data_IF_833672467932
#
_entry.id   IF_833672467932
#
_cell.length_a   1.000
_cell.length_b   1.000
_cell.length_c   1.000
_cell.angle_alpha   90.00
_cell.angle_beta   90.00
_cell.angle_gamma   90.00
#
_symmetry.space_group_name_H-M   'P 1'
#
loop_
_entity.id
_entity.type
_entity.pdbx_description
1 polymer ?
#
# COMPACT_ATOMS: atom_id res chain seq x y z
N UNK A 1 -30.93 13.81 -12.00
CA UNK A 1 -30.12 14.58 -10.87
C UNK A 1 -28.45 14.80 -11.76
N UNK A 2 -27.98 15.64 -12.35
CA UNK A 2 -26.72 15.31 -12.94
C UNK A 2 -25.80 15.37 -11.99
N UNK A 3 -25.05 13.94 -11.57
CA UNK A 3 -24.56 14.27 -10.43
C UNK A 3 -22.66 14.64 -10.75
N UNK A 4 -22.47 15.95 -10.19
CA UNK A 4 -21.17 16.31 -10.02
C UNK A 4 -20.33 15.84 -9.43
N UNK A 5 -19.08 15.37 -9.89
CA UNK A 5 -17.97 15.02 -9.65
C UNK A 5 -17.29 16.17 -8.53
N UNK A 6 -17.06 15.54 -7.09
CA UNK A 6 -16.72 16.90 -5.99
C UNK A 6 -15.65 16.99 -6.20
N UNK A 7 -15.71 18.70 -5.74
CA UNK A 7 -14.42 19.47 -5.93
C UNK A 7 -12.73 19.08 -4.82
N UNK A 8 -13.26 18.22 -3.84
CA UNK A 8 -12.52 17.01 -2.90
C UNK A 8 -13.01 16.14 -2.62
N UNK A 9 -11.66 14.97 -2.91
CA UNK A 9 -12.49 13.64 -2.60
C UNK A 9 -11.54 12.48 -2.40
N UNK A 10 -11.64 10.93 -2.59
CA UNK A 10 -11.09 10.11 -3.29
C UNK A 10 -11.46 9.37 -3.97
N UNK A 11 -10.21 9.07 -5.08
CA UNK A 11 -11.04 8.00 -5.88
C UNK A 11 -9.65 6.50 -5.46
N UNK A 12 -11.04 5.74 -5.38
CA UNK A 12 -10.12 3.81 -5.34
C UNK A 12 -9.57 3.40 -6.82
N UNK A 13 -8.47 3.36 -7.11
CA UNK A 13 -7.89 2.72 -8.25
C UNK A 13 -7.23 1.56 -8.26
N UNK A 14 -7.71 0.88 -9.15
CA UNK A 14 -6.84 -0.73 -9.55
C UNK A 14 -5.56 -0.24 -10.32
N UNK A 15 -4.45 0.07 -9.53
CA UNK A 15 -3.25 0.08 -10.04
C UNK A 15 -2.97 -1.18 -11.09
N UNK A 16 -2.74 -1.27 -12.40
CA UNK A 16 -1.84 -1.84 -13.29
C UNK A 16 -0.72 -2.05 -12.95
N UNK A 17 -0.48 -3.24 -13.71
CA UNK A 17 1.30 -3.42 -13.39
C UNK A 17 2.02 -2.67 -14.94
N UNK A 18 3.44 -2.24 -13.97
CA UNK A 18 4.27 -1.69 -15.36
C UNK A 18 4.46 -0.44 -15.08
N UNK A 19 3.61 0.84 -13.77
CA UNK A 19 3.01 2.10 -14.06
C UNK A 19 3.74 2.32 -12.63
N UNK A 20 3.95 3.64 -12.15
CA UNK A 20 4.31 3.72 -10.77
C UNK A 20 3.55 4.01 -10.01
N UNK A 21 3.24 4.64 -8.81
CA UNK A 21 1.75 5.41 -8.04
C UNK A 21 1.88 6.96 -8.66
N UNK A 22 3.00 6.96 -9.04
CA UNK A 22 2.67 8.68 -9.63
C UNK A 22 2.17 8.44 -11.01
N UNK A 23 2.49 7.77 -11.68
CA UNK A 23 1.39 7.59 -12.99
C UNK A 23 0.34 7.95 -12.83
N UNK A 24 -0.50 6.91 -11.87
CA UNK A 24 -1.81 7.11 -11.43
C UNK A 24 -2.01 8.09 -11.08
N UNK A 25 -1.37 8.84 -10.51
CA UNK A 25 -1.88 10.29 -9.94
C UNK A 25 -1.41 11.44 -11.31
N UNK A 26 -0.27 11.29 -12.34
CA UNK A 26 -0.37 11.70 -12.90
C UNK A 26 -2.07 11.20 -13.87
N UNK A 27 -2.20 10.37 -14.29
CA UNK A 27 -3.89 10.36 -14.39
C UNK A 27 -4.66 11.03 -14.15
N UNK A 28 -4.77 10.77 -12.88
CA UNK A 28 -6.32 11.27 -11.78
C UNK A 28 -5.84 12.72 -12.13
N UNK A 29 -5.02 13.27 -12.28
CA UNK A 29 -4.82 14.87 -12.98
C UNK A 29 -5.82 15.09 -13.47
N UNK A 30 -5.24 14.56 -14.90
CA UNK A 30 -5.84 14.56 -16.01
C UNK A 30 -7.55 14.59 -16.14
N UNK A 31 -7.88 13.18 -15.29
CA UNK A 31 -9.27 13.05 -14.99
C UNK A 31 -9.96 14.01 -14.71
N UNK A 32 -9.18 14.21 -13.26
CA UNK A 32 -10.02 15.81 -12.02
C UNK A 32 -9.78 16.91 -12.37
N UNK A 33 -9.20 17.10 -13.55
CA UNK A 33 -8.53 18.64 -14.21
C UNK A 33 -8.26 19.78 -13.12
N UNK A 34 -7.52 18.72 -12.21
CA UNK A 34 -6.90 19.17 -10.69
C UNK A 34 -5.58 18.72 -10.17
N UNK A 35 -4.67 20.05 -10.29
CA UNK A 35 -3.09 19.89 -10.04
C UNK A 35 -3.16 18.64 -8.09
N UNK A 36 -4.40 19.30 -7.31
CA UNK A 36 -4.09 18.82 -6.12
C UNK A 36 -4.10 17.50 -6.12
N UNK A 37 -3.62 16.61 -6.22
CA UNK A 37 -4.07 15.34 -5.86
C UNK A 37 -2.65 14.32 -5.48
N UNK A 38 -2.81 13.22 -4.37
CA UNK A 38 -1.86 12.95 -4.11
C UNK A 38 -1.87 11.22 -4.11
N UNK A 39 -1.16 10.36 -3.44
CA UNK A 39 -1.82 8.98 -3.25
C UNK A 39 -1.70 8.62 -1.44
N UNK A 40 -1.93 7.56 -0.98
CA UNK A 40 -1.76 7.21 0.27
C UNK A 40 -1.20 5.61 0.28
N UNK A 41 0.36 5.46 0.18
CA UNK A 41 1.13 4.00 0.19
C UNK A 41 1.07 4.16 -1.04
N UNK A 42 2.97 3.95 -1.44
CA UNK A 42 3.37 3.42 -2.62
C UNK A 42 3.43 2.43 -3.06
N UNK A 43 3.15 1.86 -4.43
CA UNK A 43 2.75 0.96 -5.15
C UNK A 43 4.03 0.14 -6.01
N UNK A 44 4.88 -0.71 -5.66
CA UNK A 44 5.83 -0.77 -6.30
C UNK A 44 5.33 -1.32 -8.18
N UNK A 45 6.27 -0.50 -9.33
CA UNK A 45 6.04 -0.74 -10.55
C UNK A 45 5.32 -1.91 -11.18
N UNK A 46 6.09 -3.20 -10.49
CA UNK A 46 5.58 -4.97 -10.61
C UNK A 46 4.34 -4.86 -9.91
N UNK A 47 3.85 -4.28 -8.85
CA UNK A 47 2.44 -4.59 -7.95
C UNK A 47 1.20 -4.04 -8.56
N UNK A 48 0.25 -4.82 -8.33
CA UNK A 48 -0.71 -4.28 -8.61
C UNK A 48 -2.18 -4.10 -7.80
N UNK A 49 -3.65 -3.39 -8.13
CA UNK A 49 -4.08 -3.64 -6.74
C UNK A 49 -4.05 -2.40 -6.47
N UNK A 50 -5.06 -2.36 -4.89
CA UNK A 50 -5.61 -0.94 -4.35
C UNK A 50 -4.34 0.29 -4.23
N UNK A 51 -4.76 1.37 -5.02
CA UNK A 51 -4.15 2.69 -4.41
C UNK A 51 -5.50 3.59 -4.46
N UNK A 52 -5.43 4.45 -3.15
CA UNK A 52 -6.31 5.52 -2.39
C UNK A 52 -4.89 6.62 -2.97
N UNK A 53 -6.11 7.46 -4.11
CA UNK A 53 -6.10 8.36 -4.19
C UNK A 53 -6.64 9.70 -3.94
N UNK A 54 -5.95 10.86 -3.63
CA UNK A 54 -7.15 11.82 -3.03
C UNK A 54 -6.50 13.25 -3.56
N UNK A 55 -7.65 13.85 -3.58
CA UNK A 55 -7.53 15.06 -4.51
C UNK A 55 -8.38 16.22 -3.69
N UNK A 56 -8.14 17.59 -4.24
CA UNK A 56 -8.92 18.67 -3.28
C UNK A 56 -8.52 18.45 -1.97
N UNK A 57 -9.18 19.14 -1.21
CA UNK A 57 -9.38 19.39 0.04
C UNK A 57 -8.86 17.61 0.96
N UNK A 58 -9.33 16.63 0.60
CA UNK A 58 -9.14 15.54 0.67
C UNK A 58 -7.54 14.94 0.70
N UNK A 59 -6.61 15.32 -0.05
CA UNK A 59 -5.07 14.61 0.18
C UNK A 59 -4.76 14.96 1.23
N UNK A 60 -5.21 15.82 2.47
CA UNK A 60 -4.67 16.07 3.70
C UNK A 60 -5.27 15.20 4.66
N UNK A 61 -5.98 14.26 4.08
CA UNK A 61 -6.35 12.72 5.07
C UNK A 61 -5.70 11.59 4.67
N UNK A 62 -4.41 11.84 3.67
CA UNK A 62 -3.77 10.21 3.05
C UNK A 62 -2.85 10.66 3.61
N UNK A 63 -2.38 11.66 4.98
CA UNK A 63 -1.67 10.92 6.09
C UNK A 63 -1.92 10.44 7.21
N UNK A 64 -3.18 10.16 6.82
CA UNK A 64 -4.11 8.72 8.56
C UNK A 64 -4.19 8.15 7.46
N UNK A 65 -4.17 7.86 6.13
CA UNK A 65 -4.75 6.85 5.59
C UNK A 65 -3.37 6.02 5.25
N UNK A 66 -2.34 6.48 5.13
CA UNK A 66 -0.93 6.09 5.40
C UNK A 66 -0.79 4.69 6.78
N UNK A 67 -1.34 4.90 7.45
CA UNK A 67 -1.09 4.17 8.67
C UNK A 67 -1.81 3.03 9.07
N UNK A 68 -3.18 3.03 8.24
CA UNK A 68 -3.67 1.96 8.04
C UNK A 68 -3.06 0.40 8.54
N UNK A 69 -3.63 -1.03 8.28
CA UNK A 69 -3.25 -2.11 7.85
C UNK A 69 -3.63 -2.45 6.19
N UNK A 70 -3.15 -3.15 5.80
CA UNK A 70 -3.22 -3.93 4.42
C UNK A 70 -2.53 -5.06 4.45
N UNK A 71 -3.61 -5.47 3.29
CA UNK A 71 -3.53 -7.41 3.14
C UNK A 71 -3.07 -7.35 1.20
N UNK A 72 -2.31 -8.07 1.22
CA UNK A 72 -2.08 -8.41 -0.16
C UNK A 72 -1.96 -9.90 -0.20
N UNK A 73 -2.25 -10.38 -1.96
CA UNK A 73 -1.93 -11.57 -2.36
C UNK A 73 -0.87 -11.37 -3.00
N UNK A 74 -0.06 -12.19 -2.95
CA UNK A 74 1.40 -12.63 -3.75
C UNK A 74 1.60 -13.85 -3.89
N UNK A 75 2.31 -13.90 -4.99
CA UNK A 75 3.02 -15.37 -5.83
C UNK A 75 4.78 -15.63 -4.94
N UNK A 76 4.80 -16.19 -3.84
CA UNK A 76 6.03 -16.18 -3.77
C UNK A 76 6.88 -17.25 -4.32
N UNK A 77 8.36 -17.01 -4.96
CA UNK A 77 9.04 -17.83 -5.40
C UNK A 77 10.46 -18.33 -4.50
N UNK A 78 10.45 -19.74 -4.33
CA UNK A 78 11.38 -19.84 -3.34
C UNK A 78 12.93 -20.98 -4.58
N UNK A 79 13.88 -21.15 -4.33
CA UNK A 79 14.93 -22.08 -4.75
C UNK A 79 15.82 -20.92 -5.57
N UNK A 80 15.29 -19.50 -6.07
CA UNK A 80 16.22 -18.47 -6.69
C UNK A 80 15.86 -17.19 -5.72
N UNK A 81 17.18 -16.10 -5.57
CA UNK A 81 16.97 -14.76 -4.93
C UNK A 81 17.06 -13.78 -6.23
N UNK A 82 17.03 -12.38 -6.56
CA UNK A 82 17.08 -11.55 -6.81
C UNK A 82 17.90 -10.26 -6.79
N UNK A 83 17.97 -9.39 -7.23
CA UNK A 83 18.68 -7.75 -6.88
C UNK A 83 17.78 -6.98 -6.23
N UNK A 84 16.71 -7.13 -6.40
CA UNK A 84 15.18 -6.67 -6.36
C UNK A 84 14.33 -7.26 -5.19
N UNK A 85 14.58 -8.53 -4.29
CA UNK A 85 13.45 -9.06 -3.90
C UNK A 85 12.60 -9.43 -4.69
N UNK A 86 12.01 -9.29 -5.70
CA UNK A 86 11.09 -9.38 -6.58
C UNK A 86 11.63 -9.57 -8.38
N UNK A 87 10.88 -10.32 -9.19
CA UNK A 87 10.26 -10.33 -10.11
C UNK A 87 11.46 -9.54 -11.78
N UNK A 88 11.51 -8.66 -11.10
CA UNK A 88 12.45 -7.58 -11.99
C UNK A 88 13.59 -7.50 -11.73
N UNK A 89 14.42 -8.05 -11.00
CA UNK A 89 15.71 -8.47 -10.45
C UNK A 89 16.60 -8.97 -11.11
N UNK A 90 18.05 -9.08 -11.57
CA UNK A 90 18.55 -9.95 -12.08
C UNK A 90 18.68 -11.17 -10.65
N UNK A 91 19.05 -12.54 -11.27
CA UNK A 91 19.01 -13.91 -10.33
C UNK A 91 20.46 -13.66 -9.96
N UNK A 92 20.89 -13.98 -8.87
CA UNK A 92 21.97 -13.93 -7.82
C UNK A 92 22.09 -15.37 -7.77
N UNK A 93 23.70 -15.16 -8.18
CA UNK A 93 24.65 -16.69 -8.23
C UNK A 93 23.86 -17.47 -6.81
N UNK A 94 23.63 -18.43 -6.85
CA UNK A 94 23.87 -19.45 -5.14
C UNK A 94 24.91 -18.99 -4.05
N UNK A 95 26.17 -18.71 -4.58
CA UNK A 95 27.72 -18.76 -3.78
C UNK A 95 26.97 -16.88 -3.09
N UNK A 96 26.60 -16.04 -3.39
CA UNK A 96 26.32 -14.95 -3.08
C UNK A 96 24.75 -14.87 -2.17
N UNK A 97 24.23 -16.09 -1.62
CA UNK A 97 23.66 -15.88 -0.45
C UNK A 97 24.16 -15.75 0.74
N UNK A 98 24.65 -14.10 1.13
CA UNK A 98 24.91 -13.32 2.10
C UNK A 98 23.69 -13.03 2.86
N UNK A 99 23.63 -14.22 3.50
CA UNK A 99 22.79 -14.02 5.21
C UNK A 99 23.49 -12.76 5.75
N UNK A 100 22.36 -11.76 5.89
CA UNK A 100 22.56 -10.89 6.49
C UNK A 100 23.00 -11.10 7.61
N UNK A 101 23.59 -9.79 8.51
CA UNK A 101 23.95 -9.74 9.97
C UNK A 101 23.05 -10.32 10.81
N UNK A 102 22.94 -11.51 11.73
CA UNK A 102 21.72 -12.29 12.42
C UNK A 102 20.94 -13.18 12.46
N UNK A 103 21.35 -13.60 10.77
CA UNK A 103 20.88 -14.81 10.72
C UNK A 103 21.35 -15.75 10.95
N UNK A 104 21.23 -16.97 12.08
CA UNK A 104 22.32 -18.17 12.52
C UNK A 104 21.90 -19.11 11.25
N UNK A 105 22.76 -19.36 10.51
CA UNK A 105 22.17 -20.50 8.96
C UNK A 105 22.13 -21.53 10.44
N UNK A 106 20.67 -21.81 10.88
CA UNK A 106 20.18 -23.34 10.57
C UNK A 106 20.57 -24.09 9.33
N UNK A 107 21.42 -25.26 9.19
CA UNK A 107 21.44 -26.23 7.61
C UNK A 107 20.69 -26.22 7.14
N UNK A 108 20.54 -25.61 5.86
CA UNK A 108 19.15 -25.35 4.91
C UNK A 108 18.34 -26.39 5.47
N UNK A 109 16.87 -26.33 4.64
CA UNK A 109 16.02 -27.01 5.23
C UNK A 109 16.46 -28.39 4.39
N UNK A 110 16.44 -29.33 5.05
CA UNK A 110 16.91 -30.47 4.30
C UNK A 110 15.56 -31.34 3.00
N UNK A 111 14.48 -30.77 3.99
CA UNK A 111 13.08 -31.19 3.03
C UNK A 111 13.14 -30.35 1.46
N UNK A 112 13.08 -29.03 1.67
CA UNK A 112 13.62 -28.13 0.13
C UNK A 112 14.61 -28.77 -0.02
N UNK A 113 15.47 -28.39 0.66
CA UNK A 113 16.52 -29.08 -0.84
C UNK A 113 16.49 -30.15 -0.97
N UNK A 114 16.13 -31.34 -0.60
CA UNK A 114 15.86 -32.98 -1.57
C UNK A 114 14.62 -32.57 -2.66
N UNK A 115 14.36 -31.45 -2.13
CA UNK A 115 12.77 -31.16 -3.26
C UNK A 115 13.14 -30.63 -4.56
N UNK A 116 13.91 -29.43 -4.07
CA UNK A 116 14.21 -28.33 -5.25
C UNK A 116 16.03 -29.05 -5.82
N UNK A 117 16.40 -29.62 -5.36
CA UNK A 117 17.76 -30.01 -5.81
C UNK A 117 18.16 -31.21 -5.81
N UNK A 118 17.86 -32.40 -5.01
CA UNK A 118 18.12 -33.82 -5.20
C UNK A 118 17.40 -34.84 -6.16
N UNK A 119 15.59 -34.51 -5.56
CA UNK A 119 14.90 -35.50 -6.48
C UNK A 119 14.63 -34.76 -7.99
N UNK A 120 14.80 -35.93 -8.28
CA UNK A 120 14.70 -35.87 -10.38
C UNK A 120 12.85 -36.42 -10.41
N UNK A 121 12.04 -36.76 -9.05
CA UNK A 121 10.57 -37.01 -9.39
C UNK A 121 10.28 -36.01 -8.41
N UNK A 122 9.01 -35.48 -8.72
CA UNK A 122 8.36 -34.67 -8.23
C UNK A 122 7.45 -35.75 -7.07
N UNK A 123 7.70 -36.54 -5.81
CA UNK A 123 6.79 -37.03 -4.99
C UNK A 123 5.59 -36.19 -3.94
N UNK A 124 4.52 -36.44 -4.35
CA UNK A 124 3.51 -35.32 -3.77
C UNK A 124 3.57 -35.52 -2.02
N UNK A 125 4.27 -36.81 -1.41
CA UNK A 125 3.98 -36.63 -0.19
C UNK A 125 5.55 -35.57 0.31
N UNK A 126 6.76 -35.75 -0.34
CA UNK A 126 7.31 -35.11 0.04
C UNK A 126 7.45 -33.28 -0.44
N UNK A 127 6.77 -32.96 -1.54
CA UNK A 127 5.88 -31.62 -1.34
C UNK A 127 4.91 -31.53 0.29
N UNK A 128 3.94 -32.24 0.12
CA UNK A 128 3.59 -32.10 1.43
C UNK A 128 4.14 -31.39 2.99
N UNK A 129 5.06 -32.47 3.00
CA UNK A 129 6.43 -32.22 3.84
C UNK A 129 7.17 -31.12 3.84
N UNK A 130 7.57 -30.61 2.78
CA UNK A 130 7.79 -29.50 2.32
C UNK A 130 7.06 -27.86 2.67
N UNK A 131 5.99 -28.27 2.17
CA UNK A 131 5.03 -27.46 2.75
C UNK A 131 4.36 -27.07 3.90
N UNK A 132 4.09 -28.09 4.65
CA UNK A 132 4.16 -27.87 5.98
C UNK A 132 5.60 -27.32 6.83
N UNK A 133 6.62 -27.37 6.53
CA UNK A 133 7.48 -26.89 7.05
C UNK A 133 7.44 -25.46 7.04
N UNK A 134 7.17 -25.11 5.16
CA UNK A 134 7.13 -23.73 5.42
C UNK A 134 6.07 -22.71 5.73
N UNK A 135 5.17 -23.53 6.45
CA UNK A 135 3.97 -23.07 7.09
C UNK A 135 4.81 -22.77 8.65
N UNK A 136 4.96 -23.76 8.88
CA UNK A 136 5.93 -23.55 10.52
C UNK A 136 6.33 -22.41 10.48
N UNK A 137 7.80 -22.67 9.79
CA UNK A 137 8.51 -21.32 9.56
C UNK A 137 8.26 -19.92 9.68
N UNK A 138 6.91 -19.93 8.86
CA UNK A 138 6.66 -18.77 9.01
C UNK A 138 5.54 -18.48 9.97
N UNK A 139 4.59 -19.41 10.29
CA UNK A 139 4.23 -18.99 11.77
C UNK A 139 5.23 -18.61 13.11
N UNK A 140 6.33 -19.46 12.69
CA UNK A 140 7.41 -19.09 14.13
C UNK A 140 8.38 -18.23 13.93
N UNK A 141 8.39 -17.73 12.72
CA UNK A 141 9.25 -16.22 12.65
C UNK A 141 8.95 -14.90 11.80
N UNK A 142 7.69 -15.55 11.37
CA UNK A 142 7.39 -14.57 9.54
C UNK A 142 5.77 -13.77 10.15
N UNK A 143 5.06 -14.41 11.85
CA UNK A 143 3.96 -13.67 12.07
C UNK A 143 4.35 -13.29 13.03
N UNK A 144 3.34 -12.19 13.66
CA UNK A 144 3.60 -11.26 14.67
C UNK A 144 4.11 -10.47 14.58
N UNK A 145 4.55 -9.83 15.66
CA UNK A 145 6.04 -8.83 15.71
C UNK A 145 7.22 -8.86 15.37
N UNK A 146 7.76 -8.76 14.43
CA UNK A 146 8.91 -9.11 14.02
C UNK A 146 9.86 -7.92 13.36
N UNK A 147 11.09 -8.03 13.50
CA UNK A 147 12.03 -6.56 12.63
C UNK A 147 12.36 -7.10 11.38
N UNK A 148 12.13 -6.32 10.68
CA UNK A 148 12.36 -6.26 8.96
C UNK A 148 13.35 -5.14 8.21
N UNK A 149 14.17 -5.77 7.78
CA UNK A 149 15.27 -5.04 7.31
C UNK A 149 14.11 -4.69 5.54
N UNK A 150 14.36 -3.24 5.07
CA UNK A 150 13.88 -3.23 3.92
C UNK A 150 14.42 -3.79 2.48
N UNK A 151 14.05 -3.50 1.59
CA UNK A 151 14.76 -4.14 0.24
C UNK A 151 15.46 -3.06 0.12
N UNK A 152 16.56 -2.94 -0.35
CA UNK A 152 17.88 -1.72 -0.97
C UNK A 152 17.03 -0.90 -2.01
N UNK A 153 16.09 -1.64 -2.50
CA UNK A 153 15.18 -1.10 -3.71
C UNK A 153 14.11 -0.57 -3.18
N UNK A 154 14.26 0.50 -2.39
CA UNK A 154 13.17 0.91 -1.58
C UNK A 154 13.56 2.56 -1.58
N UNK A 155 12.11 3.25 -1.47
CA UNK A 155 12.01 4.42 -1.06
C UNK A 155 12.56 5.46 0.00
N UNK A 156 12.86 4.40 0.67
CA UNK A 156 13.35 5.43 2.08
C UNK A 156 14.50 6.61 1.55
N UNK A 157 14.67 7.27 2.74
CA UNK A 157 15.89 7.95 2.36
C UNK A 157 16.64 7.46 3.39
N UNK A 158 18.08 7.48 3.27
CA UNK A 158 19.23 7.65 4.01
C UNK A 158 19.81 8.91 3.51
N UNK A 159 20.63 9.36 4.65
CA UNK A 159 21.32 10.96 4.75
C UNK A 159 20.73 11.65 3.07
N UNK A 160 19.39 12.05 2.99
CA UNK A 160 18.43 12.67 1.89
C UNK A 160 18.44 12.38 0.84
N UNK A 161 19.13 10.93 0.56
CA UNK A 161 18.99 9.97 -0.50
C UNK A 161 18.10 9.03 -0.68
N UNK A 162 17.36 8.68 -1.72
CA UNK A 162 16.43 7.46 -1.63
C UNK A 162 17.25 5.81 -1.76
N UNK A 163 17.34 5.44 -0.88
CA UNK A 163 17.53 3.74 -1.00
C UNK A 163 17.92 2.96 -2.86
N UNK A 164 17.05 3.71 -3.21
CA UNK A 164 16.87 2.98 -4.47
C UNK A 164 17.89 3.63 -5.56
N UNK A 165 17.79 4.98 -5.41
CA UNK A 165 18.94 5.45 -5.84
C UNK A 165 20.24 5.25 -5.68
N UNK A 166 20.95 5.49 -4.65
CA UNK A 166 21.85 4.28 -4.09
C UNK A 166 22.28 3.14 -4.79
N UNK A 167 21.30 2.35 -4.40
CA UNK A 167 21.43 0.87 -5.02
C UNK A 167 21.54 0.80 -6.50
N UNK A 168 20.97 1.78 -7.16
CA UNK A 168 21.50 1.78 -8.97
C UNK A 168 22.93 2.24 -9.13
N UNK A 169 23.14 2.92 -8.19
CA UNK A 169 24.48 3.56 -8.32
C UNK A 169 25.80 2.34 -7.95
N UNK A 170 25.09 1.26 -7.53
CA UNK A 170 26.31 0.18 -7.08
C UNK A 170 26.48 0.06 -5.74
N UNK A 171 26.03 1.44 -5.01
CA UNK A 171 26.68 1.01 -3.67
C UNK A 171 25.54 0.70 -2.43
N UNK A 172 26.65 -0.47 -1.66
CA UNK A 172 25.95 -1.08 -0.67
C UNK A 172 25.20 -0.36 0.39
N UNK A 173 23.88 -0.95 0.55
CA UNK A 173 23.00 0.57 1.50
C UNK A 173 22.64 -0.40 2.21
N UNK A 174 23.06 -0.21 3.68
CA UNK A 174 22.37 -0.91 4.93
C UNK A 174 21.34 0.10 5.16
N UNK A 175 19.93 -0.76 5.30
CA UNK A 175 18.42 -0.04 5.68
C UNK A 175 18.36 -0.56 7.24
N UNK A 176 18.46 0.20 8.39
CA UNK A 176 17.91 -0.18 9.51
C UNK A 176 16.74 -1.28 9.76
N UNK A 177 16.97 -2.28 10.27
CA UNK A 177 15.59 -2.65 10.19
C UNK A 177 14.53 -2.07 11.64
N UNK A 178 13.04 -2.15 10.98
CA UNK A 178 12.23 -1.69 11.95
C UNK A 178 11.25 -2.52 12.19
N UNK A 179 10.37 -2.63 13.28
CA UNK A 179 9.34 -3.43 13.89
C UNK A 179 8.19 -3.39 13.27
N UNK A 180 7.81 -4.42 12.25
CA UNK A 180 6.40 -4.17 11.90
C UNK A 180 5.79 -5.42 12.16
N UNK A 181 4.18 -5.36 11.98
CA UNK A 181 3.25 -6.56 12.74
C UNK A 181 2.63 -7.54 11.10
N UNK A 182 2.89 -8.24 11.33
CA UNK A 182 1.96 -9.67 10.40
C UNK A 182 0.44 -10.55 11.01
N UNK A 183 -0.19 -9.42 10.86
CA UNK A 183 -1.21 -9.96 11.55
C UNK A 183 -1.93 -10.99 11.20
N UNK A 184 -1.60 -11.51 9.46
CA UNK A 184 -1.50 -12.53 8.64
C UNK A 184 -0.44 -13.59 8.01
N UNK A 185 -0.81 -14.58 7.66
CA UNK A 185 0.90 -15.01 6.61
C UNK A 185 0.28 -15.97 6.26
N UNK A 186 -0.79 -16.69 4.97
CA UNK A 186 -1.40 -17.57 5.39
C UNK A 186 -0.77 -17.93 3.83
N UNK A 187 -0.81 -19.06 3.21
CA UNK A 187 0.35 -19.94 2.40
C UNK A 187 -0.45 -21.08 1.63
N UNK A 188 -0.65 -21.11 0.14
CA UNK A 188 -1.17 -22.65 -0.41
C UNK A 188 -0.79 -22.45 -1.70
N UNK A 189 -1.31 -23.14 -2.31
CA UNK A 189 -0.94 -24.02 -3.44
C UNK A 189 0.95 -24.28 -4.26
N UNK A 190 1.25 -24.72 -3.05
CA UNK A 190 2.53 -24.74 -3.64
C UNK A 190 2.39 -25.60 -4.95
N UNK A 191 3.51 -25.08 -6.28
CA UNK A 191 3.68 -25.20 -7.61
C UNK A 191 5.47 -25.68 -7.82
N UNK A 192 6.18 -26.83 -7.81
CA UNK A 192 7.29 -27.20 -8.65
C UNK A 192 7.47 -26.63 -10.25
N UNK A 193 8.22 -26.65 -10.43
CA UNK A 193 8.55 -26.06 -11.97
C UNK A 193 9.90 -25.54 -12.16
N UNK A 194 10.28 -24.98 -12.87
CA UNK A 194 11.58 -24.46 -13.49
C UNK A 194 11.90 -22.86 -13.57
N UNK A 195 12.33 -22.36 -12.87
CA UNK A 195 12.98 -21.15 -12.79
C UNK A 195 13.69 -20.37 -13.76
N UNK A 196 13.74 -19.35 -13.81
CA UNK A 196 14.81 -18.49 -14.57
C UNK A 196 16.05 -18.78 -14.69
N UNK A 197 16.58 -19.67 -13.67
CA UNK A 197 17.86 -20.09 -13.80
C UNK A 197 17.60 -21.28 -14.43
N UNK A 198 16.88 -22.10 -14.75
CA UNK A 198 17.50 -23.83 -15.41
C UNK A 198 16.86 -24.04 -14.17
N UNK A 199 16.87 -24.01 -12.92
CA UNK A 199 17.01 -24.86 -11.47
C UNK A 199 15.38 -24.99 -11.45
N UNK A 200 14.64 -26.29 -10.55
CA UNK A 200 13.62 -26.66 -9.60
C UNK A 200 13.57 -25.44 -8.49
N UNK A 201 12.01 -25.01 -8.93
CA UNK A 201 11.79 -23.91 -8.09
C UNK A 201 10.46 -24.41 -7.02
N UNK A 202 9.64 -23.42 -6.67
CA UNK A 202 8.73 -23.94 -5.93
C UNK A 202 7.74 -22.44 -5.35
N UNK A 203 6.99 -22.40 -6.07
CA UNK A 203 5.89 -20.95 -5.94
C UNK A 203 5.04 -21.57 -5.46
N UNK A 204 4.53 -20.23 -4.17
CA UNK A 204 3.24 -20.17 -3.46
C UNK A 204 2.75 -18.98 -3.54
N UNK A 205 1.21 -19.62 -3.63
CA UNK A 205 0.85 -18.11 -3.27
C UNK A 205 0.14 -17.98 -1.85
N UNK A 206 0.61 -16.75 -1.89
CA UNK A 206 0.37 -16.24 -0.36
C UNK A 206 -0.60 -14.97 -0.19
N UNK A 207 -1.27 -14.81 0.99
CA UNK A 207 -2.15 -13.87 2.17
C UNK A 207 -1.43 -13.31 2.87
N UNK A 208 -1.12 -12.17 2.79
CA UNK A 208 -0.83 -11.04 4.13
C UNK A 208 -1.40 -9.97 4.81
N UNK A 209 -1.54 -9.79 5.43
CA UNK A 209 -2.06 -8.50 6.37
C UNK A 209 -1.28 -8.46 7.41
N UNK A 210 -0.65 -7.12 7.27
CA UNK A 210 0.03 -6.50 8.32
C UNK A 210 0.10 -4.49 8.29
N UNK A 211 0.77 -4.60 9.64
CA UNK A 211 1.06 -2.59 9.44
C UNK A 211 1.41 -1.98 8.62
N UNK A 212 1.14 -0.73 8.57
CA UNK A 212 1.64 -0.38 7.28
C UNK A 212 3.63 0.26 7.93
N UNK A 213 4.12 0.15 6.41
CA UNK A 213 5.71 0.30 6.60
C UNK A 213 6.03 -0.85 6.37
N UNK A 214 5.18 -2.45 6.04
CA UNK A 214 5.78 -3.63 5.92
C UNK A 214 6.48 -3.87 4.34
N UNK A 215 7.35 -4.06 4.39
CA UNK A 215 7.89 -4.54 2.80
C UNK A 215 7.55 -6.17 2.39
N UNK A 216 6.62 -6.44 1.50
CA UNK A 216 6.24 -8.04 0.84
C UNK A 216 7.51 -8.66 0.22
N UNK A 217 8.18 -7.89 -0.50
CA UNK A 217 9.31 -7.94 -1.05
C UNK A 217 10.13 -8.86 -0.17
N UNK A 218 10.27 -8.07 0.87
CA UNK A 218 11.52 -8.69 2.11
C UNK A 218 10.72 -9.34 2.90
N UNK A 219 9.64 -9.89 3.18
CA UNK A 219 9.15 -11.51 3.51
C UNK A 219 9.55 -12.82 2.53
N UNK A 220 9.63 -12.03 1.37
CA UNK A 220 9.64 -12.89 0.45
C UNK A 220 11.01 -13.45 0.45
N UNK A 221 11.91 -12.82 0.78
CA UNK A 221 13.15 -13.11 0.96
C UNK A 221 13.96 -13.36 2.07
N UNK A 222 13.51 -12.77 2.99
CA UNK A 222 13.38 -13.34 4.25
C UNK A 222 12.70 -15.03 4.89
N UNK A 223 11.80 -15.34 4.24
CA UNK A 223 11.37 -16.61 3.84
C UNK A 223 12.29 -17.35 3.26
N UNK A 224 12.95 -17.08 2.32
CA UNK A 224 13.56 -17.91 1.82
C UNK A 224 15.58 -18.32 2.10
N UNK A 225 15.64 -17.16 2.99
CA UNK A 225 16.68 -17.01 3.51
C UNK A 225 16.68 -18.19 5.18
N UNK A 226 15.12 -18.08 6.05
CA UNK A 226 15.20 -18.92 6.92
C UNK A 226 15.09 -20.73 6.48
N UNK A 227 14.89 -20.57 4.96
CA UNK A 227 14.69 -21.90 5.21
C UNK A 227 15.92 -22.20 3.83
N UNK A 228 16.93 -21.42 3.69
CA UNK A 228 18.34 -21.75 2.97
C UNK A 228 18.06 -21.75 1.92
N UNK A 229 17.37 -21.88 1.27
CA UNK A 229 17.45 -21.96 -0.72
C UNK A 229 16.93 -20.41 -1.32
N UNK A 230 16.61 -19.49 -1.04
CA UNK A 230 16.27 -18.18 -1.51
C UNK A 230 15.13 -17.99 -1.96
N UNK A 231 14.68 -16.78 -1.66
CA UNK A 231 13.40 -16.55 -2.35
C UNK A 231 13.27 -15.26 -2.43
N UNK A 232 12.19 -14.92 -3.73
CA UNK A 232 11.85 -13.63 -4.14
C UNK A 232 10.33 -13.61 -4.53
N UNK A 233 9.80 -11.97 -4.95
CA UNK A 233 8.12 -11.83 -5.20
C UNK A 233 8.09 -12.50 -6.69
N UNK A 234 7.29 -13.13 -7.31
CA UNK A 234 6.89 -12.98 -8.84
C UNK A 234 5.71 -12.13 -9.19
N UNK A 235 4.69 -12.86 -8.27
CA UNK A 235 3.63 -11.18 -8.13
C UNK A 235 3.24 -10.41 -6.83
N UNK A 236 2.51 -9.38 -7.20
CA UNK A 236 2.09 -8.77 -5.87
C UNK A 236 0.71 -7.97 -5.92
N UNK A 237 -0.26 -8.23 -5.33
CA UNK A 237 -1.54 -7.19 -5.20
C UNK A 237 -1.61 -6.97 -4.14
N UNK A 238 -1.88 -5.45 -3.86
CA UNK A 238 -2.21 -5.09 -2.70
C UNK A 238 -4.38 -4.96 -2.98
N UNK A 239 -4.68 -5.92 -2.11
CA UNK A 239 -6.41 -5.99 -2.37
C UNK A 239 -6.92 -4.97 -1.11
N UNK A 240 -6.62 -4.50 0.35
CA UNK A 240 -7.17 -3.55 1.22
C UNK A 240 -6.10 -2.78 1.66
N UNK A 241 -6.82 -1.32 2.04
CA UNK A 241 -6.18 -0.45 2.74
C UNK A 241 -6.90 -0.33 3.50
N UNK A 242 -7.13 -0.60 5.15
CA UNK A 242 -7.98 0.01 6.71
C UNK A 242 -9.31 -0.75 5.80
N UNK A 243 -10.38 0.24 5.94
CA UNK A 243 -11.96 -0.40 5.48
C UNK A 243 -11.82 -0.32 3.87
N UNK A 244 -10.48 0.23 3.09
CA UNK A 244 -10.88 0.33 1.49
C UNK A 244 -10.82 -1.68 1.09
N UNK A 245 -11.13 -1.50 -0.07
CA UNK A 245 -11.16 -2.85 -0.59
C UNK A 245 -11.10 -2.34 -2.10
N UNK A 246 -10.06 -3.22 -3.18
CA UNK A 246 -10.20 -3.33 -4.53
C UNK A 246 -11.72 -3.70 -4.61
N UNK A 247 -12.48 -4.69 -4.48
CA UNK A 247 -13.65 -5.07 -4.66
C UNK A 247 -14.69 -4.09 -5.21
N UNK A 248 -14.23 -2.86 -4.17
CA UNK A 248 -15.49 -1.87 -4.53
C UNK A 248 -16.12 -1.92 -5.38
N UNK A 249 -17.56 -1.54 -5.83
CA UNK A 249 -17.84 -1.27 -6.94
C UNK A 249 -17.61 0.24 -7.62
N UNK A 250 -16.66 0.96 -6.95
CA UNK A 250 -16.51 2.41 -7.34
C UNK A 250 -15.00 2.76 -7.28
N UNK A 251 -14.20 1.21 -7.76
CA UNK A 251 -12.90 1.25 -8.09
C UNK A 251 -12.86 1.65 -9.56
N UNK A 252 -11.51 2.27 -9.58
CA UNK A 252 -11.33 2.90 -10.89
C UNK A 252 -10.11 1.77 -11.74
N UNK A 253 -10.55 1.26 -12.65
CA UNK A 253 -9.51 0.28 -13.25
C UNK A 253 -9.03 0.90 -14.44
N UNK A 254 -7.38 0.80 -14.36
CA UNK A 254 -6.54 1.41 -15.10
C UNK A 254 -6.05 0.22 -15.84
N UNK A 255 -5.58 0.61 -17.19
CA UNK A 255 -4.62 0.18 -17.94
C UNK A 255 -3.22 0.63 -17.96
N UNK A 256 -2.46 -0.25 -18.60
CA UNK A 256 -1.08 0.26 -18.85
C UNK A 256 -0.30 0.59 -20.40
N UNK A 257 -0.46 1.70 -20.90
CA UNK A 257 -0.08 2.08 -22.32
C UNK A 257 1.10 2.47 -22.70
N UNK A 258 1.87 1.26 -23.37
CA UNK A 258 3.39 1.71 -23.20
C UNK A 258 3.20 2.27 -24.60
N UNK A 259 4.31 3.39 -24.95
CA UNK A 259 4.75 4.04 -25.93
C UNK A 259 6.24 3.94 -25.82
N UNK A 260 6.53 3.33 -27.27
CA UNK A 260 8.17 3.76 -28.15
C UNK A 260 8.46 4.90 -28.42
N UNK A 261 9.58 5.84 -28.19
CA UNK A 261 9.56 7.02 -28.63
C UNK A 261 11.35 7.29 -28.80
N UNK A 262 12.22 7.47 -29.34
CA UNK A 262 13.43 7.75 -29.57
C UNK A 262 13.68 9.04 -29.37
N UNK A 263 14.70 9.07 -28.23
CA UNK A 263 15.44 9.86 -27.68
C UNK A 263 16.33 11.05 -28.18
N UNK A 264 16.74 12.26 -27.43
CA UNK A 264 17.96 13.05 -28.36
C UNK A 264 18.73 12.38 -28.70
N UNK A 265 19.45 11.21 -28.35
CA UNK A 265 20.40 10.61 -28.59
C UNK A 265 20.34 9.66 -29.32
N UNK A 266 18.99 9.57 -30.31
CA UNK A 266 18.44 8.52 -31.02
C UNK A 266 18.41 6.67 -30.67
N UNK A 267 17.95 6.86 -28.82
CA UNK A 267 17.90 5.54 -28.49
C UNK A 267 16.65 5.56 -28.71
N UNK A 268 16.07 4.62 -28.73
CA UNK A 268 14.75 3.77 -28.83
C UNK A 268 14.47 3.54 -27.17
N UNK A 269 13.16 4.38 -26.46
CA UNK A 269 13.25 4.48 -24.81
C UNK A 269 11.29 3.97 -25.17
N UNK A 270 10.71 3.07 -24.01
CA UNK A 270 9.71 2.90 -23.02
C UNK A 270 9.24 3.66 -22.34
N UNK A 271 8.58 4.13 -22.67
CA UNK A 271 7.56 5.28 -21.49
C UNK A 271 6.66 4.38 -21.06
N UNK A 272 5.90 3.79 -20.30
CA UNK A 272 4.36 3.58 -19.95
C UNK A 272 3.87 4.77 -18.94
N UNK A 273 2.03 4.62 -19.06
CA UNK A 273 1.61 5.68 -18.70
C UNK A 273 0.28 4.72 -18.24
N UNK A 274 -0.51 4.83 -16.76
CA UNK A 274 -1.83 4.75 -16.92
C UNK A 274 -2.84 5.54 -17.49
N UNK A 275 -3.58 4.98 -17.45
CA UNK A 275 -4.97 5.25 -18.59
C UNK A 275 -5.96 4.75 -17.87
N UNK A 276 -6.98 5.01 -18.48
CA UNK A 276 -8.77 4.16 -18.20
C UNK A 276 -8.90 3.27 -19.01
N UNK A 277 -9.31 2.24 -18.35
CA UNK A 277 -10.61 1.82 -19.52
C UNK A 277 -10.77 2.12 -20.78
N UNK A 278 -10.58 1.45 -22.40
CA UNK A 278 -11.18 2.37 -23.36
C UNK A 278 -12.72 2.95 -23.20
N UNK A 279 -13.49 2.47 -22.77
CA UNK A 279 -14.89 2.40 -22.77
C UNK A 279 -15.22 3.95 -21.42
N UNK A 280 -14.24 4.56 -21.21
CA UNK A 280 -14.53 5.26 -19.63
C UNK A 280 -14.80 6.40 -19.82
N UNK A 281 -15.30 6.96 -19.83
CA UNK A 281 -15.90 8.52 -20.12
C UNK A 281 -16.02 9.38 -18.34
N UNK A 282 -15.46 10.04 -18.44
CA UNK A 282 -15.02 10.90 -17.28
C UNK A 282 -16.18 11.63 -16.65
N UNK A 283 -16.92 12.33 -17.44
CA UNK A 283 -18.15 13.14 -17.09
C UNK A 283 -19.20 12.40 -16.57
N UNK A 284 -19.00 10.67 -17.06
CA UNK A 284 -20.01 10.09 -16.80
C UNK A 284 -20.11 9.18 -14.96
N UNK A 285 -18.45 8.82 -15.67
CA UNK A 285 -17.90 7.77 -14.43
C UNK A 285 -17.64 8.31 -13.28
N UNK A 286 -16.70 9.10 -13.29
CA UNK A 286 -16.47 10.64 -12.04
C UNK A 286 -17.06 9.88 -10.86
N UNK A 287 -18.29 11.07 -11.43
CA UNK A 287 -19.03 11.37 -10.20
C UNK A 287 -19.71 10.09 -9.56
N UNK A 288 -19.62 8.68 -10.25
CA UNK A 288 -19.87 7.42 -9.29
C UNK A 288 -18.89 7.19 -8.55
N UNK A 289 -17.73 6.78 -9.26
CA UNK A 289 -16.39 6.72 -8.80
C UNK A 289 -15.56 7.24 -7.58
N UNK A 290 -15.95 8.62 -7.38
CA UNK A 290 -16.00 9.78 -6.44
C UNK A 290 -16.05 9.24 -5.32
N UNK A 291 -15.27 9.26 -4.12
CA UNK A 291 -15.75 9.35 -2.85
C UNK A 291 -15.79 10.34 -2.51
N UNK A 292 -16.80 11.27 -2.13
CA UNK A 292 -16.54 13.07 -1.21
C UNK A 292 -15.60 12.77 -0.39
N UNK A 293 -15.78 14.00 0.26
CA UNK A 293 -15.22 14.87 1.84
C UNK A 293 -15.70 13.37 2.71
N UNK A 294 -17.02 13.43 3.14
CA UNK A 294 -17.40 12.93 4.16
C UNK A 294 -17.12 11.15 3.99
N UNK A 295 -17.56 11.01 2.92
CA UNK A 295 -17.40 9.30 2.84
C UNK A 295 -15.83 8.78 3.00
N UNK A 296 -15.05 10.01 2.26
CA UNK A 296 -13.41 9.62 2.64
C UNK A 296 -12.96 9.65 4.18
N UNK A 297 -13.97 10.57 4.87
CA UNK A 297 -13.32 11.13 6.57
C UNK A 297 -13.91 9.54 7.23
N UNK A 298 -15.11 9.04 6.95
CA UNK A 298 -15.77 8.48 7.87
C UNK A 298 -14.95 6.27 7.45
N UNK A 299 -14.46 6.49 6.18
CA UNK A 299 -13.62 5.28 6.24
C UNK A 299 -12.03 5.47 6.97
N UNK A 300 -11.99 6.73 7.15
CA UNK A 300 -10.27 7.17 7.48
C UNK A 300 -9.83 7.03 8.89
N UNK A 301 -10.57 8.09 9.88
CA UNK A 301 -10.72 8.02 11.23
C UNK A 301 -12.12 8.01 12.11
N UNK A 302 -12.64 7.75 13.35
CA UNK A 302 -13.45 7.78 13.97
C UNK A 302 -14.23 9.15 13.92
N UNK A 303 -15.14 9.38 13.94
CA UNK A 303 -16.09 10.38 13.51
C UNK A 303 -17.02 11.10 14.70
N UNK A 304 -16.84 12.11 14.85
CA UNK A 304 -17.51 13.10 15.87
C UNK A 304 -18.24 14.33 15.54
N UNK A 305 -19.42 13.66 15.90
CA UNK A 305 -20.55 15.32 15.68
C UNK A 305 -20.08 16.28 16.54
N UNK A 306 -20.65 17.34 15.61
CA UNK A 306 -20.62 18.82 16.13
C UNK A 306 -21.52 19.87 15.32
N UNK A 307 -21.87 20.70 16.62
CA UNK A 307 -22.68 22.09 15.72
C UNK A 307 -22.50 22.88 15.32
N UNK A 308 -23.05 23.88 14.60
CA UNK A 308 -22.76 24.99 13.66
C UNK A 308 -21.72 25.55 14.63
N UNK A 309 -21.89 26.08 15.61
CA UNK A 309 -21.18 27.04 16.54
C UNK A 309 -19.63 26.54 16.66
N UNK A 310 -19.43 25.39 17.22
CA UNK A 310 -18.63 24.59 17.37
C UNK A 310 -17.52 24.37 15.71
N UNK A 311 -18.70 23.82 14.96
CA UNK A 311 -17.81 23.74 13.44
C UNK A 311 -16.96 25.21 13.08
N UNK A 312 -17.52 26.10 13.70
CA UNK A 312 -16.99 27.64 13.25
C UNK A 312 -15.77 28.36 14.08
N UNK A 313 -16.14 27.57 15.46
CA UNK A 313 -14.86 28.06 16.17
C UNK A 313 -13.61 27.05 15.83
N UNK A 314 -13.93 25.62 15.72
CA UNK A 314 -12.69 25.28 15.24
C UNK A 314 -12.00 25.62 13.69
N UNK A 315 -12.63 26.13 12.93
CA UNK A 315 -12.64 26.87 11.97
C UNK A 315 -11.34 27.90 11.81
N UNK A 316 -11.96 28.81 12.78
CA UNK A 316 -10.74 29.64 13.57
C UNK A 316 -9.83 29.37 14.61
N UNK A 317 -9.63 27.77 14.68
CA UNK A 317 -8.42 27.41 15.14
C UNK A 317 -9.02 27.30 16.78
N UNK A 318 -9.95 27.82 16.81
CA UNK A 318 -10.72 27.38 18.51
C UNK A 318 -10.41 26.51 18.92
N UNK A 319 -10.40 25.98 20.49
CA UNK A 319 -10.40 24.84 21.12
C UNK A 319 -11.72 24.36 21.61
N UNK A 320 -12.45 23.39 21.51
CA UNK A 320 -13.84 23.16 22.47
C UNK A 320 -13.65 22.41 23.23
N UNK A 321 -14.29 22.12 24.33
CA UNK A 321 -14.57 22.03 25.69
C UNK A 321 -15.99 21.29 25.91
N UNK A 322 -15.61 20.09 26.15
CA UNK A 322 -16.86 18.91 26.67
C UNK A 322 -17.39 18.37 28.18
N UNK A 323 -18.30 18.97 28.67
CA UNK A 323 -18.63 19.17 29.57
C UNK A 323 -18.78 17.52 30.27
N UNK A 324 -18.99 16.61 29.44
CA UNK A 324 -19.07 15.41 30.05
C UNK A 324 -17.54 14.44 29.85
N UNK A 325 -17.20 13.72 30.51
CA UNK A 325 -16.24 12.51 31.26
C UNK A 325 -15.81 11.14 30.50
N UNK A 326 -17.38 11.04 29.78
CA UNK A 326 -18.11 9.58 29.09
C UNK A 326 -17.59 10.18 27.90
N UNK A 327 -16.28 10.66 27.38
CA UNK A 327 -16.09 10.83 25.71
C UNK A 327 -14.96 9.51 25.79
N UNK A 328 -15.98 8.25 25.49
CA UNK A 328 -14.94 7.09 24.55
C UNK A 328 -14.35 7.46 23.20
N UNK A 329 -14.51 8.71 22.93
CA UNK A 329 -14.08 8.91 21.57
C UNK A 329 -12.46 8.85 21.43
N UNK A 330 -12.33 8.26 20.53
CA UNK A 330 -10.94 8.15 20.00
C UNK A 330 -10.18 9.15 19.24
N UNK A 331 -8.78 8.94 19.48
CA UNK A 331 -8.44 10.36 18.73
C UNK A 331 -7.49 10.18 17.89
N UNK A 332 -6.52 10.55 16.88
CA UNK A 332 -7.52 11.83 16.14
C UNK A 332 -9.22 11.21 15.58
N UNK A 333 -9.89 12.17 15.62
CA UNK A 333 -11.00 12.08 15.15
C UNK A 333 -11.34 13.02 14.07
N UNK A 334 -12.28 12.80 13.26
CA UNK A 334 -13.04 13.90 12.23
C UNK A 334 -14.17 14.70 12.63
N UNK A 335 -14.17 16.09 13.05
CA UNK A 335 -15.41 16.86 13.34
C UNK A 335 -16.13 16.99 12.13
N UNK A 336 -17.36 16.71 12.18
CA UNK A 336 -17.87 16.99 11.06
C UNK A 336 -19.72 17.69 11.36
N UNK A 337 -20.32 18.22 10.76
CA UNK A 337 -21.58 18.49 11.46
C UNK A 337 -22.54 17.83 10.60
N UNK A 338 -23.54 17.19 10.75
CA UNK A 338 -24.97 16.68 9.96
C UNK A 338 -25.35 17.85 9.62
N UNK A 339 -25.50 17.50 7.85
CA UNK A 339 -27.09 18.10 7.26
C UNK A 339 -28.59 17.90 7.73
N UNK A 340 -29.06 19.10 7.34
CA UNK A 340 -30.57 18.80 8.25
C UNK A 340 -31.62 19.00 6.49
N UNK A 341 -30.87 18.92 5.49
CA UNK A 341 -31.67 18.78 4.85
C UNK A 341 -31.31 17.80 3.20
N UNK A 342 -30.66 16.87 3.74
CA UNK A 342 -30.38 15.52 2.78
C UNK A 342 -29.10 15.88 1.74
N UNK A 343 -28.47 17.14 2.45
CA UNK A 343 -27.37 17.58 1.85
C UNK A 343 -26.63 16.66 2.69
N UNK A 344 -24.92 16.57 1.47
CA UNK A 344 -23.78 15.98 1.92
C UNK A 344 -23.51 16.82 3.33
N UNK A 345 -23.17 16.20 4.54
CA UNK A 345 -22.12 16.50 5.68
C UNK A 345 -20.86 16.45 5.50
N UNK A 346 -21.25 18.04 6.20
CA UNK A 346 -20.02 19.38 6.44
C UNK A 346 -18.90 18.45 7.26
N UNK A 347 -17.89 18.29 6.65
CA UNK A 347 -16.48 17.67 7.21
C UNK A 347 -15.49 19.00 7.49
N UNK A 348 -15.22 19.67 9.02
CA UNK A 348 -14.72 20.21 9.32
C UNK A 348 -13.56 20.47 9.79
N UNK A 349 -13.28 19.04 10.48
CA UNK A 349 -11.35 19.33 11.38
C UNK A 349 -11.12 17.60 11.69
N UNK A 350 -9.99 17.87 11.37
CA UNK A 350 -9.06 16.70 12.00
C UNK A 350 -9.14 17.23 13.44
N UNK A 351 -9.85 16.56 14.63
CA UNK A 351 -9.03 17.23 16.16
C UNK A 351 -8.37 15.84 16.42
N UNK A 352 -7.75 16.80 17.36
CA UNK A 352 -6.91 16.07 18.53
C UNK A 352 -7.16 15.92 20.13
N UNK A 353 -6.90 15.39 21.04
CA UNK A 353 -7.01 15.74 22.62
C UNK A 353 -5.90 16.90 22.77
N UNK A 354 -6.41 17.67 23.51
CA UNK A 354 -5.26 18.93 23.84
C UNK A 354 -4.45 18.04 25.20
N UNK A 355 -3.16 17.78 24.65
CA UNK A 355 -2.23 17.87 25.79
C UNK A 355 -2.72 19.08 27.10
N UNK A 356 -2.17 18.53 28.35
CA UNK A 356 -2.30 19.40 29.42
C UNK A 356 -3.34 20.18 29.77
N UNK A 357 -4.41 19.56 29.56
CA UNK A 357 -5.96 20.37 29.93
C UNK A 357 -6.05 19.20 30.98
N UNK A 358 -6.73 20.04 32.08
CA UNK A 358 -7.32 19.54 33.11
C UNK A 358 -9.41 19.03 32.50
N UNK A 359 -9.30 19.95 31.39
CA UNK A 359 -10.88 19.77 31.26
C UNK A 359 -10.90 18.96 29.53
N UNK A 360 -11.90 17.91 29.45
CA UNK A 360 -12.10 17.30 28.04
C UNK A 360 -11.80 18.23 27.00
N UNK A 361 -10.79 18.60 26.36
CA UNK A 361 -10.48 19.60 25.82
C UNK A 361 -9.61 19.23 23.84
N UNK A 362 -10.70 19.62 23.02
CA UNK A 362 -9.98 19.08 21.53
C UNK A 362 -9.39 20.09 21.03
N UNK A 363 -8.68 20.07 20.26
CA UNK A 363 -8.14 21.00 19.22
C UNK A 363 -7.75 20.40 17.83
N UNK A 364 -7.93 21.43 16.36
CA UNK A 364 -8.02 20.97 15.54
C UNK A 364 -6.55 20.85 15.03
N UNK A 365 -6.25 19.95 14.58
CA UNK A 365 -4.95 19.68 14.03
C UNK A 365 -4.99 19.74 12.32
N UNK A 366 -6.24 20.03 11.61
CA UNK A 366 -6.24 20.01 10.11
C UNK A 366 -7.50 20.51 9.93
N UNK A 367 -7.98 21.69 9.46
CA UNK A 367 -8.93 22.42 9.14
C UNK A 367 -9.83 22.00 7.77
N UNK A 368 -10.67 21.84 7.64
CA UNK A 368 -11.51 22.34 5.95
C UNK A 368 -12.02 23.18 5.61
N UNK A 369 -12.45 24.02 4.59
CA UNK A 369 -13.17 25.01 4.29
C UNK A 369 -14.68 24.58 4.04
N UNK A 370 -15.57 25.67 4.91
CA UNK A 370 -16.89 24.96 4.55
C UNK A 370 -17.03 24.47 3.13
N UNK A 371 -18.02 23.33 3.22
CA UNK A 371 -18.52 22.92 1.86
C UNK A 371 -19.08 23.63 0.97
N UNK A 372 -18.74 24.55 0.01
CA UNK A 372 -19.67 25.54 -0.49
C UNK A 372 -21.06 24.98 -0.96
N UNK A 373 -21.94 25.38 -0.26
CA UNK A 373 -23.42 25.30 -0.43
C UNK A 373 -23.54 25.30 -2.59
N UNK A 374 -23.96 24.16 -3.18
CA UNK A 374 -24.52 24.39 -4.45
C UNK A 374 -25.22 25.50 -4.54
N UNK A 375 -25.28 26.57 -4.62
CA UNK A 375 -25.49 27.79 -4.65
C UNK A 375 -25.26 28.18 -6.38
N UNK A 376 -26.73 28.52 -6.58
CA UNK A 376 -27.19 28.42 -8.29
C UNK A 376 -25.76 29.50 -8.83
N UNK A 377 -25.07 28.76 -9.62
CA UNK A 377 -23.99 29.92 -10.75
C UNK A 377 -25.34 31.06 -11.48
N UNK A 378 -25.48 32.26 -11.15
CA UNK A 378 -26.31 33.08 -12.00
C UNK A 378 -25.76 33.10 -13.47
#
# INVERSE_FOLDING_TARGET
MTQFTPSSGILLVDKPQGVTSHDVVSCARHLLRTKRVGHAGTLDPMATGLLIVGFGNATRLLNYMLGHNKTYEAVIRLGESTTTDDADGEILQQNNLQLGPGVVTKAADDLLLKLLFESDSCNSELINQAFERIKQVIKENLTGKIMQAPTAFSAIKINGQRAYDLAREGKTVEIPSREVTISDFYVANPCILRGKSGRKVCDITATVSCSSGTYIRALARDLGRLLGVGGHLISLRRTSIGNFSVTDPRVLKLRTETREFTDREGVLQKRSKAVPEKDFDADICLPKTCLNMFEAAEHTLPMLQIDETQAKDLRFGRWLSFESEENSQQYPAIAYVKSSNNEQNDVVAVVEQAKNSKTNQIKPIVVFPASQKTGKLY
#
